data_IF_278096352172
#
_entry.id   IF_278096352172
#
_cell.length_a   1.000
_cell.length_b   1.000
_cell.length_c   1.000
_cell.angle_alpha   90.00
_cell.angle_beta   90.00
_cell.angle_gamma   90.00
#
_symmetry.space_group_name_H-M   'P 1'
#
loop_
_entity.id
_entity.type
_entity.pdbx_description
1 polymer ?
#
# COMPACT_ATOMS: atom_id res chain seq x y z
N UNK A 1 11.17 21.26 -13.38
CA UNK A 1 10.03 20.51 -13.63
C UNK A 1 9.34 20.74 -12.72
N UNK A 2 8.10 21.70 -12.81
CA UNK A 2 6.84 22.10 -11.99
C UNK A 2 5.89 20.86 -11.70
N UNK A 3 6.09 20.04 -10.66
CA UNK A 3 4.74 19.36 -10.39
C UNK A 3 3.63 19.84 -9.61
N UNK A 4 2.63 19.49 -9.81
CA UNK A 4 1.34 20.03 -9.22
C UNK A 4 1.43 18.33 -8.20
N UNK A 5 0.84 18.89 -7.03
CA UNK A 5 0.96 17.54 -6.43
C UNK A 5 -0.25 17.78 -5.21
N UNK A 6 -1.63 16.68 -5.56
CA UNK A 6 -2.51 17.06 -5.03
C UNK A 6 -3.04 15.52 -4.28
N UNK A 7 -3.60 16.34 -2.86
CA UNK A 7 -3.40 15.27 -1.51
C UNK A 7 -3.98 16.25 -0.50
N UNK A 8 -5.56 15.72 -0.11
CA UNK A 8 -7.01 16.54 0.90
C UNK A 8 -5.85 16.57 1.59
N UNK A 9 -5.22 15.41 2.16
CA UNK A 9 -4.64 15.76 4.12
C UNK A 9 -3.25 15.37 3.77
N UNK A 10 -2.52 15.80 4.84
CA UNK A 10 -0.31 15.80 4.71
C UNK A 10 -0.45 15.74 6.00
N UNK A 11 -0.05 14.94 6.61
CA UNK A 11 0.73 15.31 8.49
C UNK A 11 1.75 14.54 8.71
N UNK A 12 2.75 15.05 8.97
CA UNK A 12 4.05 14.11 9.59
C UNK A 12 3.93 13.43 10.96
N UNK A 13 2.53 13.88 11.27
CA UNK A 13 2.39 13.56 12.68
C UNK A 13 1.49 12.20 12.93
N UNK A 14 0.44 12.12 11.92
CA UNK A 14 -0.32 11.36 11.48
C UNK A 14 0.01 9.90 11.30
N UNK A 15 -0.79 8.53 10.58
CA UNK A 15 -1.12 7.88 10.05
C UNK A 15 -1.83 7.22 9.33
N UNK A 16 -1.37 6.37 8.80
CA UNK A 16 -2.05 5.85 7.71
C UNK A 16 -1.62 6.86 6.22
N UNK A 17 -2.79 7.20 5.56
CA UNK A 17 -3.02 8.14 4.22
C UNK A 17 -1.88 9.04 3.85
N UNK A 18 -2.40 9.91 5.35
CA UNK A 18 -1.96 11.61 5.37
C UNK A 18 0.00 11.74 6.13
N UNK A 19 0.09 10.76 6.15
CA UNK A 19 1.76 10.10 6.26
C UNK A 19 1.98 9.88 5.48
N UNK A 20 1.40 9.08 4.65
CA UNK A 20 1.98 8.38 3.46
C UNK A 20 2.12 9.61 2.32
N UNK A 21 1.52 10.49 2.37
CA UNK A 21 1.34 11.60 1.58
C UNK A 21 2.38 12.50 1.88
N UNK A 22 2.51 12.97 3.46
CA UNK A 22 3.39 13.77 3.89
C UNK A 22 5.13 12.98 3.41
N UNK A 23 5.22 11.88 3.74
CA UNK A 23 6.76 11.22 2.70
C UNK A 23 6.70 11.64 1.54
N UNK A 24 5.59 11.16 0.56
CA UNK A 24 6.12 11.39 -0.66
C UNK A 24 6.04 12.83 -1.02
N UNK A 25 5.33 13.85 -0.32
CA UNK A 25 5.75 15.20 -0.55
C UNK A 25 6.97 15.79 -0.15
N UNK A 26 7.95 14.93 0.78
CA UNK A 26 8.86 15.47 1.50
C UNK A 26 9.67 15.24 0.34
N UNK A 27 9.71 14.14 -0.05
CA UNK A 27 10.80 13.36 -0.92
C UNK A 27 10.34 13.78 -2.24
N UNK A 28 9.69 14.21 -2.76
CA UNK A 28 9.58 14.48 -4.32
C UNK A 28 10.03 16.50 -4.26
N UNK A 29 9.50 16.80 -3.12
CA UNK A 29 10.32 18.41 -2.68
C UNK A 29 11.12 18.75 -2.95
N UNK A 30 12.32 17.78 -2.60
CA UNK A 30 13.60 17.42 -2.62
C UNK A 30 14.42 17.35 -4.26
N UNK A 31 13.46 16.87 -5.39
CA UNK A 31 13.82 16.57 -6.65
C UNK A 31 13.36 17.29 -7.43
N UNK A 32 11.91 18.31 -7.37
CA UNK A 32 11.33 18.71 -8.52
C UNK A 32 10.95 20.31 -7.59
N UNK A 33 10.48 20.95 -8.81
CA UNK A 33 9.60 22.58 -7.68
C UNK A 33 8.27 21.64 -8.08
N UNK A 34 8.31 21.64 -6.55
CA UNK A 34 6.89 21.23 -5.87
C UNK A 34 5.33 22.27 -5.43
N UNK A 35 4.41 22.38 -6.02
CA UNK A 35 3.16 22.82 -5.41
C UNK A 35 2.63 21.74 -4.78
N UNK A 36 1.99 22.04 -3.51
CA UNK A 36 1.00 21.30 -3.16
C UNK A 36 -0.21 21.38 -2.73
N UNK A 37 -1.45 20.49 -2.70
CA UNK A 37 -2.70 21.43 -2.68
C UNK A 37 -3.21 20.07 -1.46
N UNK A 38 -3.37 21.05 -0.09
CA UNK A 38 -4.22 20.58 0.49
C UNK A 38 -4.93 20.87 1.83
N UNK A 39 -5.83 20.22 2.66
CA UNK A 39 -6.56 20.64 3.74
C UNK A 39 -5.56 21.17 4.64
N UNK A 40 -5.91 22.66 5.05
CA UNK A 40 -5.13 22.41 6.64
C UNK A 40 -5.92 21.89 7.64
N UNK A 41 -6.11 21.24 8.59
CA UNK A 41 -6.11 20.97 9.51
C UNK A 41 -6.28 21.69 11.09
N UNK A 42 -7.18 21.74 11.84
CA UNK A 42 -7.28 22.84 12.93
C UNK A 42 -6.72 21.93 14.01
N UNK A 43 -5.91 22.33 15.29
CA UNK A 43 -5.05 21.97 15.73
C UNK A 43 -3.75 21.23 15.43
N UNK A 44 -3.82 21.42 13.96
CA UNK A 44 -2.76 20.63 13.67
C UNK A 44 -1.03 21.19 13.23
N UNK A 45 -0.26 21.20 13.08
CA UNK A 45 1.12 22.27 12.70
C UNK A 45 0.53 22.81 10.94
N UNK A 46 1.06 23.98 10.72
CA UNK A 46 0.63 23.82 9.15
C UNK A 46 1.56 23.56 8.44
N UNK A 47 0.92 22.71 7.12
CA UNK A 47 1.46 21.71 6.55
C UNK A 47 2.63 22.81 5.89
N UNK A 48 2.71 24.04 5.50
CA UNK A 48 3.58 24.45 4.83
C UNK A 48 5.27 24.50 6.33
N UNK A 49 5.11 24.43 7.59
CA UNK A 49 5.98 24.22 8.19
C UNK A 49 6.42 22.84 8.15
N UNK A 50 5.58 21.75 7.71
CA UNK A 50 6.43 20.39 7.51
C UNK A 50 6.83 20.05 6.40
N UNK A 51 7.00 21.32 5.30
CA UNK A 51 7.54 20.76 3.89
C UNK A 51 7.80 22.23 3.39
N UNK A 52 9.15 23.01 3.76
CA UNK A 52 9.60 23.70 3.99
C UNK A 52 9.84 23.84 2.07
N UNK A 53 10.72 22.85 1.70
CA UNK A 53 10.83 22.62 0.18
C UNK A 53 9.83 22.83 -0.64
N UNK A 54 8.73 22.75 -0.41
CA UNK A 54 7.27 22.96 -1.31
C UNK A 54 6.72 24.13 -1.16
N UNK A 55 6.20 24.43 -2.30
CA UNK A 55 4.94 25.98 -2.70
C UNK A 55 3.70 25.35 -1.60
N UNK A 56 3.39 25.34 -0.85
CA UNK A 56 2.07 24.91 -0.07
C UNK A 56 0.86 25.74 -0.27
N UNK A 57 -0.49 25.02 -0.77
CA UNK A 57 -1.27 25.94 -0.91
C UNK A 57 -2.60 25.07 -0.22
N UNK A 58 -3.11 25.40 1.04
CA UNK A 58 -4.06 25.36 2.06
C UNK A 58 -5.40 25.69 2.01
N UNK A 59 -6.32 24.80 2.25
CA UNK A 59 -7.75 25.44 2.48
C UNK A 59 -7.94 25.21 3.74
N UNK A 60 -9.10 25.56 4.68
CA UNK A 60 -9.35 24.48 5.96
C UNK A 60 -10.18 23.68 5.71
N UNK A 61 -10.06 22.44 6.24
CA UNK A 61 -10.93 21.25 6.04
C UNK A 61 -12.29 21.70 6.97
N UNK A 62 -13.28 21.37 6.49
CA UNK A 62 -14.42 21.41 6.59
C UNK A 62 -14.98 20.68 7.93
N UNK A 63 -15.25 21.82 8.93
CA UNK A 63 -15.70 21.32 10.41
C UNK A 63 -16.66 19.63 10.37
N UNK A 64 -17.33 19.75 9.50
CA UNK A 64 -18.06 18.75 9.57
C UNK A 64 -17.94 17.34 8.78
N UNK A 65 -16.42 17.68 8.59
CA UNK A 65 -15.67 16.39 7.95
C UNK A 65 -15.29 15.49 9.24
N UNK A 66 -14.90 16.36 10.22
CA UNK A 66 -13.94 16.07 11.50
C UNK A 66 -15.15 15.13 12.12
N UNK A 67 -16.19 15.29 12.51
CA UNK A 67 -17.17 14.61 13.89
C UNK A 67 -17.19 13.16 13.57
N UNK A 68 -16.82 12.21 11.79
CA UNK A 68 -17.14 11.44 11.99
C UNK A 68 -15.74 10.43 11.19
N UNK A 69 -14.65 10.42 12.19
CA UNK A 69 -13.49 10.04 11.77
C UNK A 69 -13.26 8.63 10.56
N UNK A 70 -14.10 7.73 11.35
CA UNK A 70 -14.44 6.58 10.56
C UNK A 70 -14.81 6.29 9.26
N UNK A 71 -15.95 7.37 9.29
CA UNK A 71 -16.60 7.35 7.99
C UNK A 71 -16.02 8.40 7.07
N UNK A 72 -14.86 9.48 7.65
CA UNK A 72 -14.49 10.18 6.76
C UNK A 72 -13.01 9.67 6.01
N UNK A 73 -12.34 8.58 6.83
CA UNK A 73 -11.84 8.37 6.35
C UNK A 73 -11.75 6.90 5.21
N UNK A 74 -13.16 6.20 5.32
CA UNK A 74 -13.95 5.40 4.42
C UNK A 74 -14.29 6.14 2.93
N UNK A 75 -14.99 7.23 3.17
CA UNK A 75 -16.44 7.71 2.25
C UNK A 75 -15.69 9.20 1.93
N UNK A 76 -14.31 9.67 2.45
CA UNK A 76 -14.16 10.89 2.21
C UNK A 76 -15.08 12.17 1.63
N UNK A 77 -16.48 11.96 2.65
CA UNK A 77 -16.89 13.36 2.44
C UNK A 77 -16.49 15.10 1.58
N UNK A 78 -15.68 15.02 2.14
CA UNK A 78 -14.84 16.20 2.09
C UNK A 78 -14.17 16.55 0.14
N UNK A 79 -14.16 15.28 -0.19
CA UNK A 79 -13.58 15.05 -1.45
C UNK A 79 -13.97 16.17 -2.32
N UNK A 80 -15.44 16.11 -2.71
CA UNK A 80 -16.45 17.26 -3.86
C UNK A 80 -15.50 18.50 -2.98
N UNK A 81 -15.73 18.70 -2.27
CA UNK A 81 -15.13 20.66 -1.37
C UNK A 81 -14.01 20.41 -2.44
N UNK A 82 -12.88 19.80 -1.41
CA UNK A 82 -11.55 19.92 -1.98
C UNK A 82 -11.34 19.80 -3.42
N UNK A 83 -11.94 19.17 -4.35
CA UNK A 83 -12.07 19.29 -5.92
C UNK A 83 -12.42 20.37 -6.35
N UNK A 84 -13.10 20.84 -5.54
CA UNK A 84 -13.95 22.31 -5.94
C UNK A 84 -13.01 23.49 -5.83
N UNK A 85 -11.86 23.14 -4.89
CA UNK A 85 -10.73 24.75 -4.12
C UNK A 85 -9.73 24.04 -5.72
N UNK A 86 -9.68 22.80 -5.19
CA UNK A 86 -8.26 22.44 -6.45
C UNK A 86 -8.75 22.92 -7.94
N UNK A 87 -9.96 22.91 -8.26
CA UNK A 87 -10.53 23.73 -9.70
C UNK A 87 -10.37 24.93 -10.06
N UNK A 88 -10.63 25.77 -8.93
CA UNK A 88 -10.71 26.78 -8.88
C UNK A 88 -9.51 27.55 -8.73
N UNK A 89 -8.85 27.54 -8.09
CA UNK A 89 -6.93 27.42 -7.73
C UNK A 89 -6.57 27.12 -9.28
N UNK A 90 -6.35 25.88 -10.06
CA UNK A 90 -5.90 25.91 -11.32
C UNK A 90 -6.10 26.96 -12.30
N UNK A 91 -7.32 27.39 -12.34
CA UNK A 91 -8.48 27.91 -12.72
C UNK A 91 -7.44 29.75 -13.11
N UNK A 92 -7.22 29.57 -11.66
CA UNK A 92 -6.80 31.21 -11.42
C UNK A 92 -5.36 31.12 -11.27
N UNK A 93 -4.50 30.27 -11.44
CA UNK A 93 -3.00 30.14 -11.37
C UNK A 93 -3.15 30.19 -13.20
N UNK A 94 -3.79 29.53 -13.58
CA UNK A 94 -3.54 29.47 -15.07
C UNK A 94 -3.54 30.88 -16.20
N UNK A 95 -4.44 31.54 -15.11
CA UNK A 95 -5.25 32.96 -15.74
C UNK A 95 -4.34 34.18 -15.33
N UNK A 96 -3.12 33.53 -14.52
CA UNK A 96 -1.74 34.14 -13.99
C UNK A 96 -1.01 33.57 -14.51
N UNK A 97 -0.68 33.04 -15.75
CA UNK A 97 0.26 32.80 -16.13
C UNK A 97 1.28 31.53 -15.62
N UNK A 98 0.65 30.84 -14.55
CA UNK A 98 1.12 29.75 -13.85
C UNK A 98 1.13 28.62 -14.87
N UNK A 99 2.33 27.90 -15.27
CA UNK A 99 2.30 26.54 -15.71
C UNK A 99 2.89 25.67 -15.02
N UNK A 100 2.35 23.97 -15.28
CA UNK A 100 2.86 22.82 -14.50
C UNK A 100 3.03 22.11 -15.73
N UNK A 101 4.57 21.59 -15.76
CA UNK A 101 4.62 20.16 -16.72
C UNK A 101 3.58 19.01 -16.60
N UNK A 102 3.41 18.50 -14.77
CA UNK A 102 2.75 17.78 -14.70
C UNK A 102 2.34 17.88 -13.51
N UNK A 103 0.47 17.48 -13.29
CA UNK A 103 -0.13 17.05 -12.04
C UNK A 103 0.02 15.74 -11.77
N UNK A 104 -0.05 15.26 -10.11
CA UNK A 104 -0.17 14.10 -9.76
C UNK A 104 -1.05 14.05 -8.58
N UNK A 105 -2.33 13.38 -8.54
CA UNK A 105 -3.13 13.17 -7.72
C UNK A 105 -2.47 12.16 -6.94
N UNK A 106 -2.18 12.47 -5.86
CA UNK A 106 -1.13 11.58 -5.08
C UNK A 106 -2.46 10.50 -4.11
N UNK A 107 -3.38 11.19 -3.36
CA UNK A 107 -4.63 10.88 -2.76
C UNK A 107 -5.92 11.61 -3.35
N UNK A 108 -6.78 10.50 -2.81
CA UNK A 108 -7.34 9.56 -1.91
C UNK A 108 -6.68 8.36 -3.13
N UNK A 109 -6.27 7.33 -2.32
CA UNK A 109 -6.08 6.18 -2.44
C UNK A 109 -6.70 4.70 -2.93
N UNK A 110 -8.19 5.17 -2.44
CA UNK A 110 -9.65 4.30 -2.71
C UNK A 110 -9.76 5.14 -4.45
N UNK A 111 -9.97 4.26 -5.33
CA UNK A 111 -10.55 4.40 -7.01
C UNK A 111 -11.63 5.23 -7.21
N UNK A 112 -12.34 5.78 -6.10
CA UNK A 112 -14.13 5.40 -6.21
C UNK A 112 -14.36 7.16 -6.44
N UNK A 113 -12.60 7.92 -6.35
CA UNK A 113 -12.61 9.67 -6.65
C UNK A 113 -12.69 9.92 -8.10
N UNK A 114 -13.40 10.66 -8.80
CA UNK A 114 -13.50 11.44 -10.03
C UNK A 114 -12.39 12.11 -10.02
N UNK A 115 -11.39 12.32 -10.72
CA UNK A 115 -10.31 13.57 -10.69
C UNK A 115 -10.78 14.90 -10.75
N UNK A 116 -10.51 15.92 -10.04
CA UNK A 116 -10.84 17.16 -11.13
C UNK A 116 -9.78 17.82 -11.85
N UNK A 117 -8.69 16.82 -11.93
CA UNK A 117 -7.63 17.02 -12.98
C UNK A 117 -8.17 16.93 -14.46
N UNK A 118 -8.95 16.12 -14.53
CA UNK A 118 -9.90 15.78 -16.46
C UNK A 118 -10.32 16.91 -16.73
N UNK A 119 -10.39 17.82 -16.14
CA UNK A 119 -10.86 18.76 -16.95
C UNK A 119 -9.83 20.43 -17.02
N UNK A 120 -8.56 20.22 -16.99
CA UNK A 120 -7.42 20.54 -17.66
C UNK A 120 -5.84 20.13 -18.87
N UNK A 121 -5.70 20.75 -19.33
CA UNK A 121 -4.91 20.53 -20.40
C UNK A 121 -3.49 20.39 -19.86
N UNK A 122 -3.34 19.98 -18.61
CA UNK A 122 -2.45 19.58 -17.83
C UNK A 122 -1.91 17.74 -17.83
N UNK A 123 -1.05 17.58 -18.43
CA UNK A 123 -0.65 15.87 -18.27
C UNK A 123 -0.88 15.66 -16.73
N UNK A 124 -1.55 14.43 -16.22
CA UNK A 124 -1.47 13.88 -14.86
C UNK A 124 -1.49 12.55 -14.66
N UNK A 125 -1.14 12.41 -13.45
CA UNK A 125 -1.08 10.94 -13.28
C UNK A 125 -1.95 10.86 -11.67
N UNK A 126 -2.57 9.35 -11.93
CA UNK A 126 -3.20 9.44 -10.60
C UNK A 126 -3.09 8.22 -9.59
N UNK A 127 -2.62 8.12 -8.05
CA UNK A 127 -2.13 7.24 -7.46
C UNK A 127 -1.02 6.94 -6.10
N UNK A 128 -0.54 6.38 -5.98
CA UNK A 128 -0.65 4.42 -5.94
C UNK A 128 -2.07 4.62 -5.76
N UNK A 129 -2.99 4.14 -6.17
CA UNK A 129 -4.54 3.62 -6.60
C UNK A 129 -4.63 2.19 -5.06
N UNK A 130 -4.82 1.94 -4.23
CA UNK A 130 -5.06 0.87 -3.23
C UNK A 130 -6.88 0.32 -2.82
N UNK A 131 -6.99 -0.38 -2.16
CA UNK A 131 -8.09 -1.21 -2.00
C UNK A 131 -8.31 -1.78 -2.65
N UNK A 132 -10.19 -2.19 -2.31
CA UNK A 132 -11.04 -3.11 -3.53
C UNK A 132 -10.15 -4.39 -3.51
N UNK A 133 -9.58 -4.89 -2.48
CA UNK A 133 -9.61 -6.86 -2.21
C UNK A 133 -10.55 -7.31 -1.73
N UNK A 134 -11.07 -8.17 -2.59
CA UNK A 134 -11.95 -9.19 -1.68
C UNK A 134 -11.43 -10.52 -0.81
N UNK A 135 -12.17 -10.67 -0.10
CA UNK A 135 -11.83 -12.04 0.49
C UNK A 135 -12.14 -12.96 0.16
N UNK A 136 -11.40 -14.35 -0.53
CA UNK A 136 -11.44 -15.67 -1.04
C UNK A 136 -13.15 -15.66 -0.49
N UNK A 137 -13.24 -16.66 -1.41
CA UNK A 137 -14.82 -17.25 -1.05
C UNK A 137 -14.88 -18.09 -0.11
N UNK A 138 -13.87 -19.39 -0.03
CA UNK A 138 -13.57 -20.13 0.92
C UNK A 138 -13.14 -19.80 2.56
N UNK A 139 -12.85 -18.34 2.41
CA UNK A 139 -12.42 -17.93 3.52
C UNK A 139 -13.61 -16.73 4.28
N UNK A 140 -14.40 -16.57 3.25
CA UNK A 140 -15.85 -16.30 3.74
C UNK A 140 -16.97 -16.51 5.08
N UNK A 141 -16.74 -17.89 4.90
CA UNK A 141 -17.51 -18.56 5.99
C UNK A 141 -16.48 -18.26 7.91
N UNK A 142 -15.24 -18.27 7.84
CA UNK A 142 -14.62 -17.46 8.98
C UNK A 142 -14.41 -15.80 8.98
N UNK A 143 -14.67 -15.15 8.23
CA UNK A 143 -14.73 -14.18 8.50
C UNK A 143 -16.05 -13.36 8.81
N UNK A 144 -15.77 -12.72 10.23
CA UNK A 144 -16.79 -11.90 10.83
C UNK A 144 -17.54 -11.15 9.66
N UNK A 145 -19.08 -11.06 10.32
CA UNK A 145 -20.19 -10.26 9.06
C UNK A 145 -19.35 -9.07 8.77
N UNK A 146 -19.29 -8.49 7.14
CA UNK A 146 -18.70 -7.35 7.24
C UNK A 146 -20.04 -6.68 7.34
N UNK A 147 -19.52 -5.50 7.82
CA UNK A 147 -20.17 -4.01 8.12
C UNK A 147 -21.36 -3.70 6.86
N UNK A 148 -22.66 -3.26 7.07
CA UNK A 148 -23.53 -2.82 5.91
C UNK A 148 -22.81 -1.83 4.82
N UNK A 149 -22.00 -1.04 5.22
CA UNK A 149 -20.78 -0.22 4.31
C UNK A 149 -19.97 -1.01 3.56
N UNK A 150 -19.74 -2.45 3.58
CA UNK A 150 -18.93 -3.10 2.75
C UNK A 150 -20.12 -3.65 1.59
N UNK A 151 -21.06 -3.76 1.93
CA UNK A 151 -22.28 -3.50 0.44
C UNK A 151 -22.23 -2.42 -0.67
N UNK A 152 -21.77 -1.62 0.24
CA UNK A 152 -21.32 -0.22 -0.77
C UNK A 152 -19.98 -0.53 -1.78
N UNK A 153 -18.98 -1.18 -1.77
CA UNK A 153 -18.79 -1.62 -2.66
C UNK A 153 -19.05 -2.20 -3.84
N UNK A 154 -19.87 -2.64 -3.15
CA UNK A 154 -20.63 -3.52 -5.02
C UNK A 154 -21.08 -2.62 -5.73
N UNK A 155 -21.44 -0.83 -4.96
CA UNK A 155 -21.90 0.17 -5.76
C UNK A 155 -20.19 0.57 -6.67
N UNK A 156 -19.21 0.51 -6.40
CA UNK A 156 -17.97 0.55 -6.79
C UNK A 156 -18.10 0.16 -8.01
N UNK A 157 -18.15 -1.50 -8.35
CA UNK A 157 -18.19 -1.71 -9.22
C UNK A 157 -19.15 -1.12 -10.83
N UNK A 158 -20.03 -1.30 -10.13
CA UNK A 158 -21.25 -0.16 -11.33
C UNK A 158 -20.84 0.89 -11.77
N UNK A 159 -19.82 1.74 -10.57
CA UNK A 159 -19.29 3.45 -11.08
C UNK A 159 -18.61 2.90 -11.97
N UNK A 160 -17.28 1.58 -11.62
CA UNK A 160 -16.18 1.69 -12.79
C UNK A 160 -17.34 1.47 -14.24
N UNK A 161 -18.19 1.25 -14.36
CA UNK A 161 -19.02 0.50 -15.23
C UNK A 161 -19.38 1.57 -15.90
N UNK A 162 -20.31 2.20 -15.20
CA UNK A 162 -21.19 3.44 -15.77
C UNK A 162 -20.99 5.13 -15.06
N UNK A 163 -20.14 5.13 -14.32
CA UNK A 163 -19.72 6.64 -14.04
C UNK A 163 -19.12 7.38 -15.05
N UNK A 164 -19.32 8.30 -16.20
CA UNK A 164 -18.48 8.95 -16.59
C UNK A 164 -17.87 9.49 -16.47
N UNK A 165 -17.57 10.50 -15.24
CA UNK A 165 -16.70 11.42 -14.32
C UNK A 165 -15.34 10.36 -14.53
N UNK A 166 -15.65 9.08 -13.71
CA UNK A 166 -15.24 8.96 -13.22
C UNK A 166 -13.92 7.92 -14.10
N UNK A 167 -14.88 7.35 -15.11
CA UNK A 167 -14.33 6.85 -16.30
C UNK A 167 -13.22 7.49 -17.03
N UNK A 168 -13.68 8.53 -17.03
CA UNK A 168 -13.37 10.02 -17.92
C UNK A 168 -11.94 10.33 -17.29
N UNK A 169 -11.35 10.38 -15.71
CA UNK A 169 -10.78 10.58 -14.62
C UNK A 169 -9.64 9.45 -14.97
N UNK A 170 -9.66 8.33 -15.48
CA UNK A 170 -8.89 7.57 -15.91
C UNK A 170 -8.31 7.43 -16.66
N UNK A 171 -9.11 7.78 -17.51
CA UNK A 171 -8.64 7.19 -19.26
C UNK A 171 -8.16 8.13 -20.52
N UNK A 172 -8.23 9.34 -19.37
CA UNK A 172 -7.25 10.83 -19.56
C UNK A 172 -5.75 10.81 -18.85
N UNK A 173 -5.81 9.95 -17.70
CA UNK A 173 -5.17 10.33 -16.93
C UNK A 173 -3.80 10.21 -17.95
N UNK A 174 -2.86 10.18 -18.23
CA UNK A 174 -1.69 9.85 -18.56
C UNK A 174 -1.07 8.67 -18.07
N UNK A 175 -0.58 8.46 -16.80
CA UNK A 175 -0.56 6.90 -15.68
C UNK A 175 -1.38 6.76 -15.05
N UNK A 176 -1.78 5.65 -14.50
CA UNK A 176 -2.16 5.18 -13.35
C UNK A 176 -1.86 4.62 -12.56
N UNK A 177 -1.46 4.73 -11.40
CA UNK A 177 -0.60 3.92 -10.52
C UNK A 177 -1.31 3.52 -9.20
N UNK A 178 -1.04 2.19 -9.20
CA UNK A 178 -1.56 1.00 -8.49
C UNK A 178 -0.63 0.67 -7.14
N UNK A 179 -0.95 0.29 -6.20
CA UNK A 179 0.16 -0.23 -5.23
C UNK A 179 0.36 -1.81 -5.20
N UNK A 180 -0.14 -2.33 -6.24
CA UNK A 180 0.00 -3.83 -6.95
C UNK A 180 -0.92 -4.22 -7.85
N UNK A 181 -0.24 -4.65 -8.64
CA UNK A 181 -0.97 -4.96 -10.34
C UNK A 181 -2.07 -5.37 -10.19
N UNK A 182 -2.89 -6.26 -9.42
CA UNK A 182 -4.00 -6.31 -9.12
C UNK A 182 -5.33 -4.77 -9.43
N UNK A 183 -4.79 -4.23 -8.73
CA UNK A 183 -5.41 -2.66 -9.27
C UNK A 183 -5.67 -2.66 -10.78
N UNK A 184 -5.31 -2.85 -11.15
CA UNK A 184 -5.54 -2.70 -13.15
C UNK A 184 -6.53 -3.95 -12.85
N UNK A 185 -7.04 -4.97 -12.57
CA UNK A 185 -8.37 -5.64 -12.73
C UNK A 185 -9.31 -5.09 -12.24
N UNK A 186 -8.97 -4.02 -10.88
CA UNK A 186 -10.14 -3.38 -10.11
C UNK A 186 -10.53 -2.21 -11.16
N UNK A 187 -9.99 -1.88 -11.80
CA UNK A 187 -10.30 -0.59 -12.91
C UNK A 187 -11.03 -1.10 -13.88
N UNK A 188 -11.29 -2.46 -14.11
CA UNK A 188 -12.03 -3.16 -15.14
C UNK A 188 -11.98 -2.63 -16.60
N UNK A 189 -12.73 -2.92 -17.44
CA UNK A 189 -12.53 -2.18 -18.64
C UNK A 189 -12.55 -0.24 -19.21
N UNK A 190 -11.55 0.36 -17.87
CA UNK A 190 -11.42 1.58 -18.17
C UNK A 190 -10.23 1.45 -19.33
N UNK A 191 -10.23 2.03 -20.22
CA UNK A 191 -8.80 2.29 -21.29
C UNK A 191 -8.21 2.95 -20.44
N UNK A 192 -7.17 2.50 -20.22
CA UNK A 192 -5.73 2.87 -19.31
C UNK A 192 -4.71 3.77 -20.39
N UNK A 193 -4.07 4.50 -20.77
CA UNK A 193 -2.99 4.98 -21.59
C UNK A 193 -2.06 4.26 -21.06
N UNK A 194 -1.33 4.04 -19.69
CA UNK A 194 -0.35 3.60 -19.02
C UNK A 194 -1.01 3.39 -17.59
N UNK A 195 -0.47 1.73 -17.34
CA UNK A 195 -0.35 1.21 -15.64
C UNK A 195 0.74 1.03 -15.16
N UNK A 196 1.09 1.62 -14.11
CA UNK A 196 2.25 1.18 -13.47
C UNK A 196 2.12 1.44 -12.02
N UNK A 197 2.82 -0.51 -11.63
CA UNK A 197 2.73 -1.20 -10.00
C UNK A 197 3.88 -0.03 -9.40
N UNK A 198 3.32 0.61 -8.12
CA UNK A 198 3.99 1.73 -7.23
C UNK A 198 3.53 1.85 -6.10
N UNK A 199 4.34 0.76 -4.80
CA UNK A 199 3.80 0.79 -3.70
C UNK A 199 3.76 1.77 -3.04
N UNK A 200 2.82 2.45 -2.08
CA UNK A 200 2.79 4.17 -1.52
C UNK A 200 3.81 4.23 -0.64
N UNK A 201 3.67 2.60 -0.31
CA UNK A 201 4.65 2.90 1.35
C UNK A 201 5.82 2.69 1.25
N UNK A 202 6.89 3.58 2.11
CA UNK A 202 8.57 3.04 1.98
C UNK A 202 9.09 3.11 2.96
N UNK A 203 10.72 2.84 3.55
CA UNK A 203 11.09 3.46 5.03
C UNK A 203 12.07 4.07 4.43
N UNK A 204 12.60 4.32 5.78
CA UNK A 204 13.56 5.82 5.65
C UNK A 204 14.94 5.03 5.69
N UNK A 205 15.23 4.29 6.23
CA UNK A 205 16.67 3.60 6.34
C UNK A 205 17.02 2.21 6.50
N UNK A 206 17.55 1.56 6.35
CA UNK A 206 17.93 0.05 6.62
C UNK A 206 18.69 -0.49 7.68
N UNK A 207 18.09 -0.64 8.89
CA UNK A 207 18.28 -1.05 10.42
C UNK A 207 19.93 -1.74 9.95
N UNK A 208 21.25 -1.78 10.57
CA UNK A 208 22.31 -2.42 10.88
C UNK A 208 21.72 -4.12 10.74
N UNK A 209 22.94 -4.70 10.01
CA UNK A 209 22.77 -6.56 9.65
C UNK A 209 22.99 -6.99 11.17
N UNK A 210 21.98 -7.57 11.73
CA UNK A 210 21.57 -8.56 12.38
C UNK A 210 22.44 -9.95 12.32
N UNK A 211 23.37 -10.64 12.56
CA UNK A 211 23.59 -11.45 13.00
C UNK A 211 22.79 -12.80 13.47
N UNK A 212 22.35 -13.41 12.98
CA UNK A 212 20.89 -14.16 13.82
C UNK A 212 21.47 -15.82 13.92
N UNK A 213 21.78 -16.26 15.24
CA UNK A 213 22.22 -18.14 14.98
C UNK A 213 20.95 -18.77 14.46
N UNK A 214 21.96 -19.42 13.58
CA UNK A 214 20.39 -20.22 12.48
C UNK A 214 20.44 -21.47 12.79
N UNK A 215 20.10 -22.08 13.92
CA UNK A 215 19.99 -23.32 14.26
C UNK A 215 19.15 -24.58 13.84
N UNK A 216 19.24 -25.79 13.09
CA UNK A 216 18.65 -26.78 12.30
C UNK A 216 17.34 -26.99 13.72
N UNK A 217 16.19 -27.52 12.90
CA UNK A 217 14.84 -27.61 13.15
C UNK A 217 14.41 -26.25 14.66
N UNK A 218 14.81 -24.80 14.32
CA UNK A 218 14.62 -23.96 15.42
C UNK A 218 14.43 -22.83 14.65
N UNK A 219 12.84 -22.09 14.48
CA UNK A 219 12.05 -21.37 14.15
C UNK A 219 11.25 -20.07 14.59
N UNK A 220 11.67 -19.15 15.15
CA UNK A 220 11.34 -17.77 15.33
C UNK A 220 10.59 -17.31 14.71
N UNK A 221 9.28 -17.81 14.55
CA UNK A 221 8.21 -16.80 13.41
C UNK A 221 7.78 -15.69 14.46
N UNK A 222 7.34 -14.37 13.86
CA UNK A 222 6.94 -13.01 14.26
C UNK A 222 5.73 -12.96 13.39
N UNK A 223 4.82 -12.17 13.69
CA UNK A 223 3.44 -11.70 12.90
C UNK A 223 3.43 -10.74 13.66
N UNK A 224 3.37 -9.36 12.48
CA UNK A 224 3.02 -7.74 13.23
C UNK A 224 1.71 -7.71 12.31
N UNK A 225 0.61 -7.08 13.16
CA UNK A 225 -0.88 -6.59 12.39
C UNK A 225 -1.57 -6.69 13.70
N UNK A 226 -3.04 -6.32 13.30
CA UNK A 226 -4.35 -6.21 13.67
C UNK A 226 -4.76 -7.65 13.68
N UNK A 227 -5.20 -8.10 15.16
CA UNK A 227 -5.76 -9.44 14.93
C UNK A 227 -7.29 -9.15 14.36
N UNK A 228 -7.10 -9.35 13.27
CA UNK A 228 -8.59 -9.56 12.06
C UNK A 228 -8.79 -11.04 11.25
N UNK A 229 -9.17 -11.30 10.90
CA UNK A 229 -9.64 -12.67 10.43
C UNK A 229 -8.43 -12.34 8.73
N UNK A 230 -8.65 -11.51 8.17
CA UNK A 230 -7.76 -11.07 7.24
C UNK A 230 -6.54 -10.89 6.92
N UNK A 231 -5.80 -10.94 8.17
CA UNK A 231 -4.38 -10.88 8.24
C UNK A 231 -3.82 -11.96 8.60
N UNK A 232 -4.49 -13.58 8.69
CA UNK A 232 -4.05 -14.82 8.33
C UNK A 232 -3.11 -15.25 10.00
N UNK A 233 -3.39 -14.60 10.92
CA UNK A 233 -3.16 -15.22 12.16
C UNK A 233 -3.16 -16.44 12.40
N UNK A 234 -4.52 -16.75 12.84
CA UNK A 234 -5.30 -18.19 12.76
C UNK A 234 -4.78 -19.24 12.32
N UNK A 235 -4.25 -18.66 10.85
CA UNK A 235 -3.78 -19.83 9.62
C UNK A 235 -2.39 -19.91 9.81
N UNK A 236 -1.73 -18.94 10.54
CA UNK A 236 0.09 -19.33 11.10
C UNK A 236 -0.50 -20.16 12.72
N UNK A 237 -0.70 -19.64 13.14
CA UNK A 237 -1.68 -21.09 14.34
C UNK A 237 -1.98 -22.50 13.86
N UNK A 238 -2.58 -22.48 13.10
CA UNK A 238 -3.16 -23.92 12.69
C UNK A 238 -1.80 -24.44 11.64
N UNK A 239 -0.67 -23.76 11.18
CA UNK A 239 0.37 -24.40 10.51
C UNK A 239 0.95 -24.59 11.35
N UNK A 240 1.21 -24.42 12.71
CA UNK A 240 1.95 -24.91 13.88
C UNK A 240 1.57 -26.14 13.95
N UNK A 241 0.22 -26.66 14.26
CA UNK A 241 -0.08 -27.65 14.22
C UNK A 241 -0.29 -28.92 13.51
N UNK A 242 0.55 -28.61 12.10
CA UNK A 242 1.39 -29.17 11.47
C UNK A 242 3.28 -29.61 11.34
N UNK A 243 3.41 -28.93 12.65
CA UNK A 243 5.00 -28.85 12.83
C UNK A 243 5.23 -29.70 14.28
N UNK A 244 4.29 -30.53 14.45
CA UNK A 244 4.64 -31.19 15.94
C UNK A 244 5.83 -31.80 16.11
N UNK A 245 6.19 -32.35 15.16
CA UNK A 245 7.75 -33.17 15.18
C UNK A 245 9.05 -32.02 15.03
N UNK A 246 8.75 -30.50 14.97
CA UNK A 246 9.46 -29.56 15.35
C UNK A 246 8.92 -28.69 16.44
N UNK A 247 9.15 -29.16 17.66
CA UNK A 247 8.39 -28.18 18.91
C UNK A 247 9.59 -26.82 18.64
N UNK A 248 10.53 -26.70 18.33
CA UNK A 248 11.43 -25.45 18.67
C UNK A 248 10.60 -24.50 17.34
N UNK A 249 10.05 -24.72 16.29
CA UNK A 249 9.36 -23.75 15.68
C UNK A 249 7.80 -23.21 16.56
N UNK A 250 8.07 -21.39 16.31
CA UNK A 250 7.46 -21.15 17.51
C UNK A 250 7.00 -19.73 16.79
N UNK A 251 5.57 -19.06 17.18
CA UNK A 251 5.14 -17.96 16.76
C UNK A 251 5.09 -16.65 17.62
N UNK A 252 5.38 -16.07 17.68
CA UNK A 252 5.20 -14.38 18.43
C UNK A 252 4.29 -13.02 17.73
N UNK A 253 2.70 -13.09 18.19
CA UNK A 253 2.10 -12.06 17.80
C UNK A 253 1.77 -11.09 18.43
N UNK A 254 2.29 -9.89 17.70
CA UNK A 254 1.82 -8.22 18.10
C UNK A 254 1.06 -7.63 17.73
N UNK A 255 -0.26 -7.72 17.61
CA UNK A 255 -1.16 -6.72 17.40
C UNK A 255 -2.29 -7.37 18.47
N UNK A 256 -3.58 -6.45 18.69
CA UNK A 256 -4.89 -6.43 18.78
C UNK A 256 -5.83 -6.53 17.98
N UNK A 257 -7.46 -7.20 18.50
CA UNK A 257 -8.10 -7.18 17.31
C UNK A 257 -9.11 -8.27 17.44
N UNK A 258 -10.33 -8.05 17.11
CA UNK A 258 -11.25 -9.19 17.41
C UNK A 258 -10.93 -10.50 17.37
N UNK A 259 -10.02 -11.08 16.50
CA UNK A 259 -9.41 -12.21 16.24
C UNK A 259 -9.32 -12.98 17.36
N UNK A 260 -8.18 -11.73 18.54
CA UNK A 260 -7.34 -12.05 18.95
C UNK A 260 -8.30 -13.01 19.79
N UNK A 261 -8.75 -13.32 20.83
CA UNK A 261 -9.52 -14.64 22.15
C UNK A 261 -9.80 -15.92 21.05
N UNK A 262 -10.43 -15.82 19.69
CA UNK A 262 -10.78 -17.19 19.03
C UNK A 262 -9.06 -17.75 18.41
N UNK A 263 -8.47 -16.67 18.48
CA UNK A 263 -6.85 -17.26 17.50
C UNK A 263 -5.96 -17.85 19.11
N UNK A 264 -6.76 -17.62 20.15
CA UNK A 264 -6.02 -18.13 21.59
C UNK A 264 -6.82 -19.43 21.89
N UNK A 265 -8.17 -19.64 21.81
CA UNK A 265 -9.33 -20.60 21.67
C UNK A 265 -8.25 -21.77 20.59
N UNK A 266 -8.04 -21.24 19.45
CA UNK A 266 -7.28 -21.79 18.20
C UNK A 266 -6.21 -22.71 18.85
N UNK A 267 -5.29 -21.97 19.16
CA UNK A 267 -3.94 -22.35 19.69
C UNK A 267 -4.37 -24.02 20.79
N UNK A 268 -4.83 -23.32 21.97
CA UNK A 268 -5.56 -24.52 22.64
C UNK A 268 -6.42 -25.58 22.22
N UNK A 269 -7.11 -25.22 21.46
CA UNK A 269 -7.82 -26.59 20.51
C UNK A 269 -6.92 -27.50 19.40
N UNK A 270 -5.84 -26.98 19.71
CA UNK A 270 -4.98 -27.20 18.60
C UNK A 270 -3.48 -28.29 19.20
N UNK A 271 -3.49 -27.73 20.56
CA UNK A 271 -2.64 -28.06 21.22
C UNK A 271 -1.26 -27.32 20.89
N UNK A 272 -1.32 -26.14 20.59
CA UNK A 272 -0.21 -25.49 20.05
C UNK A 272 0.37 -24.21 20.94
N UNK A 273 -0.26 -24.00 22.43
CA UNK A 273 -0.62 -22.79 22.50
C UNK A 273 0.62 -22.16 23.69
N UNK A 274 1.79 -23.73 23.99
CA UNK A 274 2.93 -23.63 24.27
C UNK A 274 4.13 -22.64 23.52
N UNK A 275 3.43 -22.81 22.52
CA UNK A 275 3.60 -22.22 21.54
C UNK A 275 4.04 -21.10 20.89
N UNK A 276 2.77 -20.19 21.17
CA UNK A 276 2.05 -19.01 20.27
C UNK A 276 2.31 -18.18 21.85
N UNK A 277 3.31 -17.00 21.63
CA UNK A 277 3.04 -15.49 22.54
C UNK A 277 2.45 -15.18 21.88
N UNK A 278 1.15 -14.42 22.47
CA UNK A 278 0.54 -13.07 22.45
C UNK A 278 0.99 -12.21 22.79
N UNK A 279 1.14 -11.25 22.35
CA UNK A 279 1.71 -9.85 23.06
C UNK A 279 0.36 -8.69 23.14
N UNK A 280 -0.25 -8.94 22.09
CA UNK A 280 -1.50 -8.04 22.08
C UNK A 280 -1.15 -6.54 21.29
N UNK A 281 -1.52 -5.39 22.05
CA UNK A 281 -1.15 -3.86 20.91
C UNK A 281 0.51 -3.85 21.76
N UNK A 282 1.59 -3.36 21.53
CA UNK A 282 2.95 -2.84 22.03
C UNK A 282 3.26 -1.63 21.39
N UNK A 283 4.17 -1.07 22.17
CA UNK A 283 4.77 0.50 21.51
C UNK A 283 5.51 -0.26 20.53
N UNK A 284 5.67 1.03 19.48
CA UNK A 284 6.34 0.78 18.33
C UNK A 284 7.96 0.31 18.31
N UNK A 285 8.68 0.50 19.59
CA UNK A 285 9.99 0.30 20.18
C UNK A 285 10.07 -1.27 20.22
N UNK A 286 9.56 -1.85 20.61
CA UNK A 286 9.26 -2.92 21.29
C UNK A 286 8.96 -4.12 19.61
N UNK A 287 7.80 -3.65 19.07
CA UNK A 287 7.94 -4.02 17.49
C UNK A 287 9.66 -4.04 16.47
N UNK A 288 9.89 -2.94 16.80
CA UNK A 288 11.05 -2.97 16.47
C UNK A 288 12.67 -4.05 17.05
N UNK A 289 12.33 -4.08 18.01
CA UNK A 289 13.26 -5.31 18.90
C UNK A 289 12.60 -6.54 18.82
N UNK A 290 11.13 -6.92 18.56
CA UNK A 290 10.83 -7.95 17.98
C UNK A 290 11.05 -8.49 16.41
N UNK A 291 11.69 -7.67 15.52
CA UNK A 291 11.93 -7.79 14.13
C UNK A 291 13.47 -8.38 14.56
N UNK A 292 14.02 -7.60 14.87
CA UNK A 292 15.95 -8.54 15.25
C UNK A 292 15.72 -9.48 15.72
N UNK A 293 14.91 -9.53 16.97
CA UNK A 293 15.38 -11.10 17.59
C UNK A 293 14.77 -12.13 16.83
N UNK A 294 13.72 -12.76 15.99
CA UNK A 294 13.18 -13.17 15.36
C UNK A 294 13.74 -13.86 13.67
N UNK A 295 13.40 -14.93 13.41
CA UNK A 295 13.98 -15.43 12.13
C UNK A 295 12.87 -15.78 10.90
N UNK A 296 11.74 -15.53 10.77
CA UNK A 296 11.07 -15.35 10.24
C UNK A 296 10.28 -14.40 10.48
N UNK A 297 9.61 -13.62 9.47
CA UNK A 297 8.24 -12.93 9.27
C UNK A 297 6.97 -14.01 8.44
N UNK A 298 5.83 -14.29 9.48
CA UNK A 298 4.87 -14.94 9.14
C UNK A 298 3.85 -14.09 8.94
N UNK A 299 3.67 -13.67 7.61
CA UNK A 299 2.10 -12.75 7.46
C UNK A 299 1.26 -12.97 6.48
N UNK A 300 0.25 -14.16 6.84
CA UNK A 300 -0.02 -14.61 5.42
C UNK A 300 -1.46 -14.39 5.26
N UNK A 301 -1.75 -12.85 5.11
CA UNK A 301 -2.29 -11.72 5.06
C UNK A 301 -3.41 -12.17 3.58
N UNK A 302 -4.33 -13.05 3.43
CA UNK A 302 -4.93 -12.75 2.25
C UNK A 302 -6.00 -11.90 2.00
N UNK A 303 -5.84 -10.63 2.31
CA UNK A 303 -6.89 -9.08 2.04
C UNK A 303 -5.74 -7.86 2.21
N UNK A 304 -4.37 -7.75 1.90
CA UNK A 304 -3.31 -6.61 2.26
C UNK A 304 -3.24 -6.12 1.10
N UNK A 305 -4.00 -5.04 0.93
CA UNK A 305 -3.56 -4.15 -0.47
C UNK A 305 -2.34 -3.46 -0.93
N UNK A 306 -1.79 -3.24 0.54
CA UNK A 306 -0.28 -2.77 0.07
C UNK A 306 1.04 -3.93 0.75
N UNK A 307 0.95 -3.83 2.11
CA UNK A 307 1.84 -4.58 3.21
C UNK A 307 2.75 -4.03 3.18
N UNK A 308 2.78 -2.68 3.87
CA UNK A 308 4.42 -2.01 4.65
C UNK A 308 5.08 -2.55 5.43
N UNK A 309 4.34 -3.13 6.07
CA UNK A 309 4.67 -4.16 6.98
C UNK A 309 5.82 -5.06 7.21
N UNK A 310 5.93 -5.48 5.80
CA UNK A 310 6.80 -6.62 5.22
C UNK A 310 7.79 -5.79 4.57
N UNK A 311 8.03 -4.31 4.36
CA UNK A 311 9.37 -3.74 4.19
C UNK A 311 9.85 -3.44 5.74
N UNK A 312 9.21 -3.62 7.07
CA UNK A 312 9.36 -3.34 8.51
C UNK A 312 10.49 -4.63 8.83
N UNK A 313 10.47 -6.13 8.46
CA UNK A 313 10.76 -7.28 8.34
C UNK A 313 11.66 -7.35 7.50
N UNK A 314 11.51 -7.01 6.11
CA UNK A 314 12.70 -7.11 5.64
C UNK A 314 13.80 -6.31 5.65
N UNK A 315 13.97 -5.27 6.24
CA UNK A 315 14.82 -3.94 6.55
C UNK A 315 15.55 -4.74 7.32
N UNK A 316 15.26 -5.69 8.08
CA UNK A 316 15.93 -6.47 9.30
C UNK A 316 16.40 -8.05 8.84
N UNK A 317 16.37 -7.81 7.53
CA UNK A 317 16.97 -9.11 7.07
C UNK A 317 16.04 -10.76 7.62
N UNK A 318 14.57 -10.38 7.71
CA UNK A 318 13.57 -11.15 8.13
C UNK A 318 13.04 -12.01 6.53
N UNK A 319 13.40 -13.35 6.27
CA UNK A 319 12.80 -13.72 5.25
C UNK A 319 10.93 -14.09 5.36
N UNK A 320 10.37 -13.89 4.49
CA UNK A 320 8.81 -13.60 4.40
C UNK A 320 8.16 -14.91 4.17
N UNK A 321 6.99 -15.18 5.11
CA UNK A 321 5.94 -16.08 4.55
C UNK A 321 4.68 -15.06 4.18
N UNK A 322 4.51 -15.37 3.34
CA UNK A 322 3.01 -14.52 2.82
C UNK A 322 2.12 -15.14 1.96
N UNK A 323 0.56 -14.67 1.89
CA UNK A 323 -0.18 -15.22 0.67
C UNK A 323 0.58 -14.83 -0.42
N UNK A 324 0.06 -15.18 -1.68
CA UNK A 324 0.18 -15.50 -3.09
C UNK A 324 -1.02 -14.09 -3.38
N UNK A 325 -0.90 -13.25 -2.56
CA UNK A 325 -1.99 -12.47 -3.04
C UNK A 325 -2.11 -10.53 -2.81
N UNK A 326 -3.21 -9.96 -3.33
CA UNK A 326 -2.53 -8.34 -3.15
C UNK A 326 -1.13 -7.89 -3.48
N UNK A 327 -0.80 -6.43 -2.03
CA UNK A 327 0.21 -6.21 -2.70
C UNK A 327 1.63 -7.10 -1.69
N UNK A 328 1.19 -8.00 -0.91
CA UNK A 328 2.02 -9.26 -0.53
C UNK A 328 2.83 -9.29 -1.30
N UNK A 329 1.92 -10.63 -2.59
CA UNK A 329 2.19 -11.10 -3.52
C UNK A 329 3.21 -10.17 -4.80
N UNK A 330 2.98 -9.21 -4.77
CA UNK A 330 3.82 -8.11 -5.44
C UNK A 330 5.39 -8.03 -4.74
N UNK A 331 5.03 -7.81 -3.51
CA UNK A 331 6.59 -7.19 -2.76
C UNK A 331 7.54 -8.17 -2.64
N UNK A 332 6.99 -9.63 -2.56
CA UNK A 332 7.72 -10.63 -2.23
C UNK A 332 7.93 -11.38 -3.55
N UNK A 333 9.20 -11.73 -3.59
CA UNK A 333 9.59 -13.45 -4.47
C UNK A 333 10.60 -14.09 -4.14
N UNK A 334 11.22 -15.04 -4.94
CA UNK A 334 11.71 -16.44 -4.40
C UNK A 334 13.38 -15.71 -3.88
N UNK A 335 13.97 -14.33 -3.97
CA UNK A 335 15.04 -14.17 -3.44
C UNK A 335 14.67 -13.39 -2.26
N UNK A 336 14.15 -13.23 -1.47
CA UNK A 336 13.01 -12.93 0.12
C UNK A 336 12.29 -14.05 0.80
N UNK A 337 11.45 -14.82 0.01
CA UNK A 337 10.46 -15.75 1.06
C UNK A 337 9.66 -16.07 0.03
N UNK A 338 8.64 -16.69 0.43
CA UNK A 338 7.61 -17.54 0.09
C UNK A 338 6.34 -17.36 -0.12
N UNK A 339 5.71 -17.00 -1.22
CA UNK A 339 4.19 -16.91 -1.71
C UNK A 339 3.51 -17.92 -1.71
N UNK A 340 2.45 -17.95 -0.95
CA UNK A 340 1.77 -19.01 -0.45
C UNK A 340 0.53 -19.33 -1.11
N UNK A 341 0.31 -19.72 -1.61
CA UNK A 341 -1.13 -19.72 -2.41
C UNK A 341 -2.35 -19.85 -2.05
N UNK A 342 -3.81 -18.81 -1.84
CA UNK A 342 -4.40 -18.26 -0.91
C UNK A 342 -5.65 -19.51 -1.46
N UNK A 343 -5.66 -20.50 -1.00
CA UNK A 343 -6.63 -22.07 -1.75
C UNK A 343 -8.03 -22.01 -0.59
N UNK A 344 -7.79 -22.45 0.17
CA UNK A 344 -8.76 -22.67 0.89
C UNK A 344 -8.10 -22.72 2.54
N UNK A 345 -8.50 -22.90 3.74
CA UNK A 345 -7.96 -22.13 5.48
C UNK A 345 -7.25 -23.45 5.36
N UNK A 346 -7.32 -24.77 5.72
CA UNK A 346 -6.60 -26.00 5.64
C UNK A 346 -5.54 -25.93 4.79
N UNK A 347 -5.55 -26.03 3.66
CA UNK A 347 -5.01 -26.09 2.69
C UNK A 347 -3.52 -25.20 3.05
N UNK A 348 -4.06 -23.93 3.11
CA UNK A 348 -3.37 -22.66 3.32
C UNK A 348 -2.55 -22.57 4.42
N UNK A 349 -2.79 -23.19 5.51
CA UNK A 349 -2.13 -23.53 6.58
C UNK A 349 -1.43 -24.53 6.48
N UNK A 350 -1.35 -25.62 5.91
CA UNK A 350 -0.43 -26.33 5.60
C UNK A 350 0.90 -26.37 4.67
N UNK A 351 0.05 -25.54 3.39
CA UNK A 351 1.21 -24.52 2.83
C UNK A 351 2.40 -23.51 3.87
N UNK A 352 1.77 -23.27 4.64
CA UNK A 352 2.41 -22.69 5.81
C UNK A 352 3.38 -22.95 6.49
N UNK A 353 3.46 -24.14 7.25
CA UNK A 353 3.68 -25.21 7.53
C UNK A 353 4.79 -25.96 6.59
N UNK A 354 4.69 -25.89 5.55
CA UNK A 354 5.62 -26.56 4.52
C UNK A 354 7.04 -25.52 4.11
N UNK A 355 6.19 -24.25 4.44
CA UNK A 355 7.66 -23.26 4.16
C UNK A 355 8.82 -22.68 5.00
N UNK A 356 7.57 -22.71 6.29
CA UNK A 356 8.10 -22.68 7.76
C UNK A 356 9.19 -23.70 7.95
N UNK A 357 8.53 -25.31 7.82
CA UNK A 357 9.90 -25.93 8.07
C UNK A 357 10.75 -25.86 7.21
N UNK A 358 10.98 -25.57 5.81
CA UNK A 358 11.90 -25.39 4.73
C UNK A 358 13.01 -24.49 5.53
N UNK A 359 12.26 -23.63 6.36
CA UNK A 359 12.94 -21.90 6.73
C UNK A 359 13.83 -23.03 8.20
N UNK A 360 13.03 -23.84 8.88
CA UNK A 360 13.88 -24.25 10.06
C UNK A 360 14.74 -25.64 10.15
N UNK A 361 14.45 -26.15 8.60
CA UNK A 361 15.55 -27.25 8.03
C UNK A 361 16.90 -27.32 7.58
N UNK A 362 16.73 -25.99 6.83
CA UNK A 362 17.50 -24.97 5.96
C UNK A 362 18.28 -24.08 6.62
N UNK A 363 18.85 -23.51 7.36
CA UNK A 363 19.67 -22.55 8.15
C UNK A 363 20.39 -21.12 6.80
N UNK A 364 20.97 -22.34 5.70
CA UNK A 364 21.33 -21.40 4.71
C UNK A 364 20.87 -20.74 3.72
N UNK A 365 19.29 -21.58 3.70
CA UNK A 365 18.10 -20.81 2.54
C UNK A 365 17.75 -19.88 3.33
N UNK A 366 17.45 -19.79 5.07
CA UNK A 366 17.01 -18.74 5.98
C UNK A 366 17.72 -17.33 5.71
N UNK A 367 19.24 -17.81 6.11
CA UNK A 367 20.05 -16.82 5.85
C UNK A 367 19.95 -15.93 4.09
N UNK A 368 20.09 -16.95 2.99
CA UNK A 368 20.30 -16.36 1.65
C UNK A 368 18.77 -15.41 1.44
N UNK A 369 17.69 -16.07 2.20
CA UNK A 369 16.13 -15.47 1.64
C UNK A 369 16.07 -13.87 2.81
N UNK A 370 17.08 -14.18 3.46
CA UNK A 370 16.77 -12.79 4.69
C UNK A 370 17.80 -11.80 4.07
N UNK A 371 18.99 -12.10 3.32
CA UNK A 371 20.24 -11.26 2.79
C UNK A 371 19.54 -10.82 1.63
N UNK A 372 18.27 -11.41 0.72
CA UNK A 372 17.85 -11.27 -0.47
C UNK A 372 16.76 -10.25 0.02
N UNK A 373 16.03 -10.57 0.96
CA UNK A 373 15.01 -9.37 1.73
C UNK A 373 15.65 -7.46 1.66
N UNK A 374 16.63 -7.69 2.27
CA UNK A 374 17.14 -6.96 2.75
C UNK A 374 17.84 -5.95 1.74
N UNK A 375 18.43 -6.66 0.63
CA UNK A 375 18.63 -6.51 -0.66
C UNK A 375 17.49 -5.73 -1.60
N UNK A 376 16.39 -6.20 -1.29
CA UNK A 376 15.57 -6.03 -2.38
C UNK A 376 14.74 -4.25 -1.35
N UNK A 377 14.97 -4.39 -0.60
CA UNK A 377 14.62 -3.30 0.45
C UNK A 377 15.40 -1.93 -0.07
N UNK A 378 16.76 -2.45 0.25
CA UNK A 378 17.65 -1.51 -0.49
C UNK A 378 17.42 -0.98 -1.84
N UNK A 379 16.87 -1.88 -2.62
CA UNK A 379 17.07 -1.58 -4.17
C UNK A 379 15.36 -0.78 -4.55
N UNK A 380 14.67 -0.72 -3.45
CA UNK A 380 13.34 -0.64 -4.07
C UNK A 380 12.31 0.30 -2.94
N UNK A 381 12.51 0.06 -1.63
CA UNK A 381 12.23 -0.03 -0.28
C UNK A 381 12.18 1.58 0.29
N UNK A 382 13.49 2.31 -0.09
CA UNK A 382 13.67 3.87 0.47
C UNK A 382 12.88 4.55 -0.10
N UNK A 383 12.20 5.79 0.69
CA UNK A 383 11.73 6.85 0.25
C UNK A 383 12.46 7.51 -1.46
N UNK A 384 13.44 7.80 -0.71
CA UNK A 384 14.90 8.51 -1.54
C UNK A 384 14.76 7.82 -2.78
N UNK A 385 14.70 6.49 -3.24
CA UNK A 385 14.48 5.72 -4.10
C UNK A 385 13.53 5.69 -5.32
N UNK A 386 12.23 5.41 -4.23
CA UNK A 386 10.82 5.92 -4.52
C UNK A 386 10.56 6.62 -5.27
N UNK A 387 10.86 8.10 -4.61
CA UNK A 387 10.93 9.17 -5.14
C UNK A 387 11.55 9.62 -6.78
N UNK A 388 12.93 8.87 -6.85
CA UNK A 388 13.50 8.65 -7.99
C UNK A 388 13.14 8.15 -8.78
N UNK A 389 12.67 7.09 -8.98
CA UNK A 389 11.69 6.34 -9.76
C UNK A 389 10.45 7.02 -10.28
N UNK A 390 9.75 7.46 -9.15
CA UNK A 390 8.65 8.35 -9.37
C UNK A 390 8.99 9.49 -10.39
N UNK A 391 10.26 10.18 -10.13
CA UNK A 391 10.81 11.58 -10.92
C UNK A 391 11.28 10.85 -12.17
N UNK A 392 11.64 9.82 -12.62
CA UNK A 392 11.79 9.13 -13.78
C UNK A 392 10.67 8.84 -14.85
N UNK A 393 9.92 8.21 -13.83
CA UNK A 393 8.06 8.40 -14.63
C UNK A 393 7.54 9.57 -15.21
N UNK A 394 7.58 10.47 -14.44
CA UNK A 394 7.49 11.87 -14.58
C UNK A 394 7.62 12.55 -16.01
N UNK A 395 9.24 12.59 -16.01
CA UNK A 395 10.35 12.39 -17.33
C UNK A 395 9.13 11.44 -18.56
N UNK A 396 9.53 10.83 -18.28
CA UNK A 396 9.00 9.37 -19.36
C UNK A 396 7.39 9.75 -19.66
N UNK A 397 6.46 10.58 -19.04
CA UNK A 397 5.46 10.48 -19.42
C UNK A 397 5.36 11.87 -20.03
N UNK A 398 5.68 12.66 -19.70
CA UNK A 398 6.21 14.03 -20.66
C UNK A 398 7.13 13.61 -22.13
N UNK A 399 8.20 12.96 -21.85
CA UNK A 399 8.63 12.67 -23.50
C UNK A 399 7.35 12.54 -24.33
N UNK A 400 6.84 11.21 -23.94
CA UNK A 400 5.51 10.42 -24.72
C UNK A 400 4.51 11.37 -24.69
N UNK A 401 4.11 12.27 -24.27
CA UNK A 401 3.29 13.52 -24.49
C UNK A 401 3.63 14.63 -25.53
N UNK A 402 5.06 14.88 -25.47
CA UNK A 402 5.96 15.70 -26.15
C UNK A 402 5.46 15.14 -27.82
N UNK A 403 5.86 13.48 -27.68
CA UNK A 403 6.11 12.33 -28.93
C UNK A 403 4.78 12.85 -29.47
N UNK A 404 3.59 12.55 -28.94
CA UNK A 404 2.19 12.46 -29.76
C UNK A 404 1.85 13.74 -30.09
N UNK A 405 2.14 15.29 -29.64
CA UNK A 405 2.18 16.20 -29.86
C UNK A 405 2.65 17.11 -31.28
N UNK A 406 3.61 16.23 -31.49
CA UNK A 406 4.85 16.50 -32.82
C UNK A 406 4.36 15.48 -34.00
N UNK A 407 3.50 14.64 -33.26
CA UNK A 407 3.05 14.31 -35.08
C UNK A 407 2.32 15.08 -35.40
N UNK A 408 2.31 15.64 -36.71
CA UNK A 408 0.93 16.28 -37.27
C UNK A 408 0.10 15.36 -37.88
N UNK A 409 -1.13 15.77 -37.76
CA UNK A 409 -2.33 15.35 -38.28
C UNK A 409 -2.64 15.75 -39.62
N UNK A 410 -2.03 15.31 -40.56
CA UNK A 410 -1.71 15.32 -42.29
C UNK A 410 -1.02 14.16 -42.38
N UNK A 411 -2.54 13.14 -42.55
CA UNK A 411 -2.46 12.16 -43.27
C UNK A 411 -3.90 11.21 -43.94
N UNK A 412 -5.17 12.12 -43.61
CA UNK A 412 -6.38 11.43 -44.11
C UNK A 412 -6.71 12.65 -44.86
N UNK A 413 -6.48 13.18 -46.32
CA UNK A 413 -7.25 13.72 -46.84
C UNK A 413 -6.52 13.27 -48.31
N UNK A 414 -6.40 12.28 -49.28
CA UNK A 414 -5.96 12.48 -50.58
C UNK A 414 -6.28 10.72 -50.77
N UNK A 415 -7.04 10.54 -51.16
CA UNK A 415 -7.79 9.40 -51.93
C UNK A 415 -9.12 10.21 -52.63
N UNK A 416 -8.92 10.67 -53.94
CA UNK A 416 -10.27 10.83 -54.78
C UNK A 416 -8.94 11.01 -56.17
N UNK A 417 -9.36 10.41 -56.79
CA UNK A 417 -9.90 10.17 -58.51
C UNK A 417 -9.82 8.57 -59.16
#
# INVERSE_FOLDING_TARGET
>A
MKILLIAPNIDATDVGEAFVAFKWAEALSQRVELTVLCFQREGRAAVAQQLPAAKVVTWPEPAWARTHERLNAMLKPAWPVFAGHVRRWIREAQSHGTHFDLAHQLMPQAARYASPLRHFDIPYIIGPLGGALDTPVEFRSEASSAPLFTRLRKLDALRFRYDPWLRASYSKAACILGVAPYVQEVLGDIPLQRFEPVLELGIDDVAPTVERQADRGTLKMLHVGRAVRTKGLRDAIRALAHLKDLPNVTLTSAGAGEELELCRAEAKRLGVADRVRFLGRIPRAQVEELYASHDAFCFPSFREPAGGVLYEAMRQGLPILTADRGGPSWIVDDTCGFRIPVTNPQRFAADIADAARTLAEEPALRRRLGTGARAKVMREGLWGQKADKLVRLYKDVLANQNAHRAIPMDSHLRISS
#
